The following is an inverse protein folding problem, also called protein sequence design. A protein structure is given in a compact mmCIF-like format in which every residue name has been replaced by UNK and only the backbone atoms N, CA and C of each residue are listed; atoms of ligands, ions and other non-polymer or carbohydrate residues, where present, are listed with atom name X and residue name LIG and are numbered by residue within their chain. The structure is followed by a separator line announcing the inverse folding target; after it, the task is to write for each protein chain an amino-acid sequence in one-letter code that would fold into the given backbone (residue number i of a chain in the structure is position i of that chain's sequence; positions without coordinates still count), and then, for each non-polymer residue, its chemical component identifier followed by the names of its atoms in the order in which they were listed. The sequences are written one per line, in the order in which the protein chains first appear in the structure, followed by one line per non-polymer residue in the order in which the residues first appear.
data_IF_965861034829
#
_entry.id   IF_965861034829
#
_cell.length_a   1.000
_cell.length_b   1.000
_cell.length_c   1.000
_cell.angle_alpha   90.00
_cell.angle_beta   90.00
_cell.angle_gamma   90.00
#
_symmetry.space_group_name_H-M   'P 1'
#
loop_
_entity.id
_entity.type
_entity.pdbx_description
1 polymer ?
#
# COMPACT_ATOMS: atom_id res chain seq x y z
N UNK A 1 -19.77 -7.08 5.79
CA UNK A 1 -19.58 -7.10 7.03
C UNK A 1 -18.01 -7.16 7.28
N UNK A 2 -16.67 -6.71 6.50
CA UNK A 2 -15.79 -6.06 7.05
C UNK A 2 -15.47 -4.54 6.64
N UNK A 3 -15.92 -3.45 6.36
CA UNK A 3 -16.01 -2.45 6.33
C UNK A 3 -16.06 -1.80 7.54
N UNK A 4 -17.14 -2.32 8.33
CA UNK A 4 -17.77 -1.84 9.34
C UNK A 4 -16.76 -2.34 10.34
N UNK A 5 -16.45 -3.28 9.96
CA UNK A 5 -14.91 -4.33 10.88
C UNK A 5 -13.92 -3.49 11.23
N UNK A 6 -13.59 -2.88 9.82
CA UNK A 6 -12.34 -1.94 9.64
C UNK A 6 -12.17 -0.63 10.35
N UNK A 7 -13.16 0.07 9.66
CA UNK A 7 -13.65 1.33 10.07
C UNK A 7 -13.99 1.60 11.58
N UNK A 8 -14.74 0.24 11.93
CA UNK A 8 -15.16 0.10 13.59
C UNK A 8 -13.65 -0.07 14.52
N UNK A 9 -13.18 -0.41 13.82
CA UNK A 9 -11.32 -1.16 14.32
C UNK A 9 -10.76 0.55 14.44
N UNK A 10 -10.56 1.07 13.46
CA UNK A 10 -9.84 1.94 13.50
C UNK A 10 -10.15 3.15 13.83
N UNK A 11 -11.87 3.30 14.07
CA UNK A 11 -12.60 4.15 14.83
C UNK A 11 -12.34 4.04 16.71
N UNK A 12 -12.30 2.98 16.71
CA UNK A 12 -12.13 2.32 18.50
C UNK A 12 -10.58 2.51 18.66
N UNK A 13 -9.38 2.52 18.03
CA UNK A 13 -8.11 3.41 18.42
C UNK A 13 -7.96 4.27 18.17
N UNK A 14 -8.72 5.32 16.77
CA UNK A 14 -8.53 6.85 17.16
C UNK A 14 -8.89 7.71 18.59
N UNK A 15 -9.49 7.17 19.20
CA UNK A 15 -10.07 7.57 20.59
C UNK A 15 -9.58 7.47 21.65
N UNK A 16 -8.36 7.32 21.92
CA UNK A 16 -7.34 6.74 22.96
C UNK A 16 -5.63 6.32 22.70
N UNK A 17 -5.47 7.10 21.73
CA UNK A 17 -3.88 7.29 21.61
C UNK A 17 -3.12 6.98 22.87
N UNK A 18 -2.90 7.91 23.78
CA UNK A 18 -2.01 7.64 24.60
C UNK A 18 -1.65 6.54 25.99
N UNK A 19 -2.65 6.09 25.24
CA UNK A 19 -2.39 4.38 26.35
C UNK A 19 -2.21 3.00 26.15
N UNK A 20 -2.57 3.03 24.72
CA UNK A 20 -2.79 1.77 24.04
C UNK A 20 -0.71 1.01 23.54
N UNK A 21 -1.06 -0.58 24.70
CA UNK A 21 -0.04 -1.50 24.05
C UNK A 21 -0.58 -2.11 22.76
N UNK A 22 0.71 -1.97 22.12
CA UNK A 22 0.88 -3.04 20.75
C UNK A 22 1.16 -3.91 20.51
N UNK A 23 0.30 -5.05 20.22
CA UNK A 23 0.68 -6.22 19.85
C UNK A 23 0.68 -7.07 18.76
N UNK A 24 1.97 -7.59 18.02
CA UNK A 24 2.28 -8.35 16.93
C UNK A 24 2.63 -9.59 17.15
N UNK A 25 2.05 -10.43 16.21
CA UNK A 25 2.30 -11.86 16.13
C UNK A 25 2.88 -12.01 14.95
N UNK A 26 4.05 -13.43 15.06
CA UNK A 26 4.83 -13.46 13.80
C UNK A 26 4.89 -15.08 13.74
N UNK A 27 4.39 -15.66 12.94
CA UNK A 27 3.95 -16.99 12.71
C UNK A 27 4.59 -17.67 12.28
N UNK A 28 6.37 -18.38 12.16
CA UNK A 28 7.40 -18.47 11.23
C UNK A 28 8.11 -17.68 11.30
N UNK A 29 9.43 -18.29 12.03
CA UNK A 29 10.52 -17.53 12.32
C UNK A 29 11.64 -18.19 11.44
N UNK A 30 11.45 -18.57 10.12
CA UNK A 30 12.01 -19.15 9.50
C UNK A 30 12.99 -18.19 8.66
N UNK A 31 13.27 -18.27 6.99
CA UNK A 31 13.82 -17.14 6.39
C UNK A 31 13.05 -15.92 6.16
N UNK A 32 11.86 -16.17 6.10
CA UNK A 32 11.07 -14.83 6.18
C UNK A 32 10.89 -14.37 7.32
N UNK A 33 10.39 -15.26 8.57
CA UNK A 33 9.97 -14.28 9.64
C UNK A 33 11.54 -13.79 10.33
N UNK A 34 12.52 -14.68 10.46
CA UNK A 34 13.93 -14.36 10.79
C UNK A 34 13.82 -13.03 10.53
N UNK A 35 14.15 -12.91 9.34
CA UNK A 35 14.61 -11.24 8.17
C UNK A 35 13.90 -10.26 9.00
N UNK A 36 12.12 -10.59 8.77
CA UNK A 36 10.96 -9.58 9.27
C UNK A 36 11.49 -8.94 10.40
N UNK A 37 11.74 -10.04 11.58
CA UNK A 37 11.37 -9.40 13.22
C UNK A 37 13.14 -8.55 13.34
N UNK A 38 14.16 -9.21 12.91
CA UNK A 38 15.29 -8.68 12.57
C UNK A 38 15.22 -6.78 12.04
N UNK A 39 14.64 -6.84 10.91
CA UNK A 39 14.30 -5.45 10.77
C UNK A 39 13.63 -4.54 10.83
N UNK A 40 12.43 -4.98 11.40
CA UNK A 40 11.35 -4.31 12.20
C UNK A 40 11.67 -4.32 13.97
N UNK A 41 12.51 -4.49 14.19
CA UNK A 41 12.78 -4.39 15.53
C UNK A 41 14.36 -3.21 15.72
N UNK A 42 14.97 -3.35 14.91
CA UNK A 42 15.98 -2.31 14.45
C UNK A 42 15.21 -0.94 13.91
N UNK A 43 14.31 -1.21 13.29
CA UNK A 43 13.76 -0.05 12.95
C UNK A 43 12.47 0.73 14.08
N UNK A 44 12.17 -0.41 15.06
CA UNK A 44 11.45 0.13 16.30
C UNK A 44 12.24 0.85 17.13
N UNK A 45 13.51 0.00 17.51
CA UNK A 45 14.57 0.71 18.13
C UNK A 45 15.07 2.04 17.85
N UNK A 46 15.07 2.72 16.75
CA UNK A 46 15.90 3.95 16.60
C UNK A 46 14.58 4.61 16.03
N UNK A 47 13.20 4.36 15.81
CA UNK A 47 12.30 5.15 15.53
C UNK A 47 11.93 5.82 16.68
N UNK A 48 11.07 7.06 15.97
CA UNK A 48 10.33 7.86 16.84
C UNK A 48 8.83 7.20 17.42
N UNK A 49 8.70 6.09 16.55
CA UNK A 49 6.78 5.33 17.10
C UNK A 49 7.15 5.28 18.64
N UNK A 50 8.02 4.44 19.06
CA UNK A 50 7.96 4.11 21.12
C UNK A 50 7.78 5.74 21.53
N UNK A 51 8.06 6.79 20.75
CA UNK A 51 8.10 7.75 22.05
C UNK A 51 6.21 8.15 21.53
N UNK A 52 5.78 8.01 20.84
CA UNK A 52 4.62 8.44 20.76
C UNK A 52 3.54 6.74 21.09
N UNK A 53 3.85 5.48 21.25
CA UNK A 53 3.36 4.52 21.78
C UNK A 53 3.69 4.16 23.23
N UNK A 54 2.82 3.44 23.84
CA UNK A 54 3.08 3.00 25.17
C UNK A 54 4.03 1.62 25.43
N UNK A 55 3.78 0.61 24.77
CA UNK A 55 4.79 -0.41 24.22
C UNK A 55 4.12 -1.12 23.55
N UNK A 56 5.51 -2.07 23.03
CA UNK A 56 5.27 -2.66 21.85
C UNK A 56 5.74 -3.79 21.87
N UNK A 57 5.06 -5.13 21.77
CA UNK A 57 5.35 -6.52 22.24
C UNK A 57 5.12 -7.31 21.18
N UNK A 58 6.03 -7.93 20.30
CA UNK A 58 6.31 -9.01 19.67
C UNK A 58 6.25 -10.61 20.03
N UNK A 59 5.46 -11.37 19.40
CA UNK A 59 4.73 -12.73 19.98
C UNK A 59 5.98 -13.58 18.04
N UNK A 60 6.79 -14.31 19.12
CA UNK A 60 7.37 -14.54 17.63
C UNK A 60 7.03 -16.34 18.13
N UNK A 61 6.20 -17.04 17.21
CA UNK A 61 6.12 -18.40 16.97
C UNK A 61 6.50 -19.24 16.48
N UNK A 62 7.52 -20.49 16.89
CA UNK A 62 8.15 -21.88 15.90
C UNK A 62 8.58 -22.61 16.33
N UNK A 63 8.20 -23.98 16.23
CA UNK A 63 8.47 -25.02 17.10
C UNK A 63 9.92 -25.54 16.65
N UNK A 64 10.28 -25.04 15.56
CA UNK A 64 11.61 -25.55 14.93
C UNK A 64 12.77 -25.47 15.81
N UNK A 65 13.97 -26.16 15.76
CA UNK A 65 15.39 -26.13 16.61
C UNK A 65 16.25 -25.27 14.92
N UNK A 66 17.36 -24.56 15.26
CA UNK A 66 17.75 -24.35 14.16
C UNK A 66 18.71 -25.35 14.04
N UNK A 67 18.92 -25.58 12.53
CA UNK A 67 20.12 -26.61 11.99
C UNK A 67 21.03 -26.06 11.46
N UNK A 68 22.59 -26.86 10.90
CA UNK A 68 23.56 -26.13 10.08
C UNK A 68 22.35 -25.58 8.63
N UNK A 69 21.99 -26.35 8.24
CA UNK A 69 21.29 -25.94 6.83
C UNK A 69 20.87 -24.21 7.15
N UNK A 70 19.98 -24.16 7.82
CA UNK A 70 19.38 -22.71 8.05
C UNK A 70 20.32 -21.75 8.01
N UNK A 71 21.87 -21.94 8.67
CA UNK A 71 22.60 -20.87 8.55
C UNK A 71 23.13 -20.31 7.19
N UNK A 72 22.51 -21.16 5.87
CA UNK A 72 22.64 -20.42 4.54
C UNK A 72 21.68 -19.40 4.10
N UNK A 73 20.69 -19.26 4.59
CA UNK A 73 19.48 -18.17 4.34
C UNK A 73 19.01 -17.86 5.34
N UNK A 74 19.05 -18.40 6.69
CA UNK A 74 18.39 -17.40 7.90
C UNK A 74 19.02 -16.58 8.80
N UNK A 75 18.63 -15.65 9.48
CA UNK A 75 19.25 -14.83 10.41
C UNK A 75 19.74 -15.69 11.91
N UNK A 76 20.58 -17.08 11.66
CA UNK A 76 21.37 -17.50 13.05
C UNK A 76 22.60 -17.92 12.37
N UNK A 77 23.24 -17.86 13.73
CA UNK A 77 24.49 -18.15 13.43
C UNK A 77 25.09 -19.65 14.09
N UNK A 78 26.30 -20.03 13.82
CA UNK A 78 27.04 -21.58 14.20
C UNK A 78 26.48 -21.40 15.37
N UNK A 79 26.79 -20.83 16.85
CA UNK A 79 26.16 -20.89 18.23
C UNK A 79 25.08 -21.54 18.56
N UNK A 80 24.09 -20.65 17.42
CA UNK A 80 22.20 -20.94 17.65
C UNK A 80 21.57 -22.51 17.32
N UNK A 81 23.27 -23.56 16.91
CA UNK A 81 22.56 -24.61 16.34
C UNK A 81 22.24 -25.58 17.14
N UNK A 82 20.77 -26.25 17.12
CA UNK A 82 20.10 -26.84 18.61
C UNK A 82 19.58 -26.12 19.69
N UNK A 83 19.48 -24.70 19.23
CA UNK A 83 18.57 -23.85 20.25
C UNK A 83 16.98 -24.03 19.42
N UNK A 84 16.28 -23.75 20.02
CA UNK A 84 14.42 -23.42 19.66
C UNK A 84 14.92 -21.49 18.34
N UNK A 85 14.17 -21.94 17.08
CA UNK A 85 14.72 -20.71 16.27
C UNK A 85 14.34 -19.55 17.23
N UNK A 86 12.86 -19.51 17.75
CA UNK A 86 12.79 -18.58 18.84
C UNK A 86 13.49 -17.48 19.61
N UNK A 87 14.11 -18.58 20.39
CA UNK A 87 14.89 -18.46 21.51
C UNK A 87 16.03 -17.69 20.97
N UNK A 88 16.73 -18.37 19.82
CA UNK A 88 18.13 -17.87 19.29
C UNK A 88 17.61 -16.32 18.40
N UNK A 89 16.54 -16.58 17.62
CA UNK A 89 16.03 -15.06 17.22
C UNK A 89 16.15 -13.93 18.66
N UNK A 90 15.40 -13.75 19.56
CA UNK A 90 15.04 -13.20 20.74
C UNK A 90 16.39 -12.65 21.26
N UNK A 91 17.20 -13.91 20.84
CA UNK A 91 18.66 -13.47 22.06
C UNK A 91 19.20 -12.54 21.20
N UNK A 92 19.07 -12.86 19.92
CA UNK A 92 20.48 -12.14 18.88
C UNK A 92 19.61 -10.79 18.85
N UNK A 93 18.41 -10.16 19.13
CA UNK A 93 17.83 -9.10 19.13
C UNK A 93 17.88 -8.25 20.42
N UNK A 94 18.49 -8.90 21.49
CA UNK A 94 18.51 -8.11 22.71
C UNK A 94 18.94 -6.97 23.23
N UNK A 95 19.96 -6.73 22.09
CA UNK A 95 20.32 -5.48 22.27
C UNK A 95 19.57 -4.44 21.92
N UNK A 96 18.58 -4.44 20.88
CA UNK A 96 17.98 -3.44 20.73
C UNK A 96 16.17 -3.45 21.29
N UNK A 97 16.24 -4.55 22.03
CA UNK A 97 14.78 -4.81 22.80
C UNK A 97 15.38 -3.86 24.45
N UNK A 98 13.97 -4.16 25.41
CA UNK A 98 14.38 -3.03 26.32
C UNK A 98 12.82 -3.21 26.91
N UNK A 99 12.07 -1.96 27.73
CA UNK A 99 11.01 -1.98 28.81
C UNK A 99 9.79 -1.64 27.92
N UNK A 100 9.99 -0.88 26.57
CA UNK A 100 9.37 -0.38 25.71
C UNK A 100 8.91 -1.13 24.44
N UNK A 101 10.16 -2.05 24.22
CA UNK A 101 9.88 -2.80 22.29
C UNK A 101 10.22 -4.47 23.53
N UNK A 102 9.43 -5.22 23.22
CA UNK A 102 9.82 -6.63 23.72
C UNK A 102 9.71 -8.22 22.74
N UNK A 103 10.16 -8.98 23.03
CA UNK A 103 10.17 -9.87 21.79
C UNK A 103 9.52 -11.12 23.03
N UNK A 104 8.47 -11.88 22.82
CA UNK A 104 8.22 -13.36 23.53
C UNK A 104 8.19 -14.12 22.72
N UNK A 105 9.13 -15.07 23.13
CA UNK A 105 9.15 -16.34 21.96
C UNK A 105 8.57 -17.42 22.85
N UNK A 106 8.06 -18.16 21.79
CA UNK A 106 6.92 -19.30 21.67
C UNK A 106 7.12 -20.65 20.85
N UNK A 107 8.13 -21.39 21.27
CA UNK A 107 8.61 -22.75 20.61
C UNK A 107 7.57 -23.44 20.55
N UNK A 108 6.64 -22.81 19.82
CA UNK A 108 5.63 -24.16 19.93
C UNK A 108 4.68 -23.69 18.29
N UNK A 109 3.92 -24.20 17.82
CA UNK A 109 3.02 -24.22 15.99
C UNK A 109 1.63 -23.77 16.58
N UNK A 110 1.19 -23.26 15.70
CA UNK A 110 -0.08 -22.73 15.69
C UNK A 110 -0.72 -23.11 14.76
N UNK A 111 -1.48 -23.91 15.65
CA UNK A 111 -2.78 -24.92 14.89
C UNK A 111 -4.23 -24.85 14.89
N UNK A 112 -4.56 -23.75 15.84
CA UNK A 112 -5.67 -23.31 16.50
C UNK A 112 -5.93 -21.35 16.98
N UNK A 113 -6.59 -21.02 16.89
CA UNK A 113 -6.48 -19.98 17.39
C UNK A 113 -6.48 -19.47 18.80
N UNK A 114 -6.84 -20.40 19.65
CA UNK A 114 -6.11 -20.64 21.01
C UNK A 114 -4.42 -21.20 21.17
N UNK A 115 -4.27 -21.27 20.09
CA UNK A 115 -2.75 -21.38 20.03
C UNK A 115 -1.97 -19.95 20.33
N UNK A 116 -2.61 -18.54 20.28
CA UNK A 116 -2.14 -17.29 19.49
C UNK A 116 -2.89 -16.14 20.69
N UNK A 117 -1.99 -15.65 21.47
CA UNK A 117 -2.44 -14.32 22.33
C UNK A 117 -3.49 -13.36 21.46
N UNK A 118 -4.10 -12.74 21.53
CA UNK A 118 -4.88 -11.62 20.90
C UNK A 118 -4.25 -10.64 20.79
N UNK A 119 -3.65 -10.40 19.23
CA UNK A 119 -2.97 -8.85 18.90
C UNK A 119 -3.52 -8.08 17.60
N UNK A 120 -2.87 -7.08 17.81
CA UNK A 120 -3.72 -6.44 16.91
C UNK A 120 -2.70 -6.49 15.43
N UNK A 121 -1.64 -7.10 15.22
CA UNK A 121 -1.42 -7.45 13.52
C UNK A 121 -0.76 -8.73 13.74
N UNK A 122 -0.85 -9.46 12.98
CA UNK A 122 -1.00 -11.10 12.85
C UNK A 122 0.07 -11.35 11.18
N UNK A 123 1.34 -11.85 11.55
CA UNK A 123 2.00 -12.37 9.99
C UNK A 123 2.72 -13.69 10.30
N UNK A 124 2.23 -14.06 9.00
CA UNK A 124 2.37 -15.38 8.81
C UNK A 124 3.24 -15.91 8.09
N UNK A 125 4.51 -16.65 7.93
CA UNK A 125 5.75 -16.94 6.85
C UNK A 125 5.98 -18.65 7.25
N UNK A 126 4.86 -19.19 6.77
CA UNK A 126 5.53 -20.66 7.28
C UNK A 126 4.88 -21.09 6.21
N UNK A 127 5.39 -22.93 6.01
CA UNK A 127 5.14 -23.33 5.11
C UNK A 127 3.94 -24.00 5.20
N UNK A 128 3.37 -23.95 6.48
CA UNK A 128 2.31 -25.07 6.92
C UNK A 128 0.97 -24.17 6.17
N UNK A 129 0.44 -24.65 5.81
CA UNK A 129 -0.94 -24.08 5.18
C UNK A 129 -2.53 -24.40 6.71
N UNK A 130 -2.02 -24.98 7.36
CA UNK A 130 -2.92 -24.96 8.40
C UNK A 130 -3.33 -23.82 9.22
N UNK A 131 -1.71 -23.47 9.45
CA UNK A 131 -1.19 -21.69 10.48
C UNK A 131 -1.93 -21.02 8.90
N UNK A 132 -1.48 -20.92 8.00
CA UNK A 132 -1.70 -20.04 7.51
C UNK A 132 -3.82 -19.80 7.46
N UNK A 133 -4.43 -20.91 7.19
CA UNK A 133 -5.53 -21.08 7.78
C UNK A 133 -6.26 -20.35 9.03
N UNK A 134 -5.75 -20.66 9.84
CA UNK A 134 -6.12 -19.99 11.01
C UNK A 134 -5.70 -18.40 11.10
N UNK A 135 -4.63 -18.04 10.52
CA UNK A 135 -4.46 -16.49 10.22
C UNK A 135 -5.62 -15.85 9.91
N UNK A 136 -6.18 -16.39 8.53
CA UNK A 136 -7.24 -16.05 7.62
C UNK A 136 -8.36 -16.28 8.48
N UNK A 137 -8.65 -16.89 9.17
CA UNK A 137 -10.02 -16.87 9.89
C UNK A 137 -10.20 -16.03 11.02
N UNK A 138 -8.82 -15.97 11.96
CA UNK A 138 -9.06 -15.21 13.42
C UNK A 138 -9.58 -13.57 13.04
N UNK A 139 -10.06 -13.25 11.74
CA UNK A 139 -10.41 -11.31 11.72
C UNK A 139 -9.11 -10.64 12.05
N UNK A 140 -9.34 -9.44 11.44
CA UNK A 140 -8.66 -8.59 11.98
C UNK A 140 -7.07 -7.83 10.72
N UNK A 141 -6.01 -7.47 11.07
CA UNK A 141 -5.37 -7.11 10.23
C UNK A 141 -4.30 -8.24 10.04
N UNK A 142 -4.18 -8.71 9.01
CA UNK A 142 -2.79 -10.01 9.07
C UNK A 142 -2.73 -9.43 7.99
N UNK A 143 -1.56 -10.85 7.47
CA UNK A 143 -0.51 -10.47 6.41
C UNK A 143 0.29 -12.10 6.62
N UNK A 144 0.26 -12.17 5.15
CA UNK A 144 0.67 -14.07 4.51
C UNK A 144 1.62 -13.98 3.64
N UNK A 145 3.18 -14.14 4.08
CA UNK A 145 4.07 -14.18 3.44
C UNK A 145 4.53 -15.36 2.94
N UNK A 146 4.67 -15.78 1.72
CA UNK A 146 5.20 -17.03 0.75
C UNK A 146 6.28 -16.13 0.09
N UNK A 147 7.41 -17.39 0.13
CA UNK A 147 8.68 -17.18 -0.74
C UNK A 147 8.39 -18.55 -1.60
N UNK A 148 8.97 -18.27 -3.11
CA UNK A 148 9.66 -19.12 -3.78
C UNK A 148 10.45 -18.90 -4.53
N UNK A 149 12.08 -19.57 -4.17
CA UNK A 149 13.40 -19.18 -4.69
C UNK A 149 13.68 -17.65 -4.60
N UNK A 150 13.53 -17.21 -6.18
CA UNK A 150 13.57 -15.55 -5.60
C UNK A 150 12.14 -14.61 -6.26
N UNK A 151 11.32 -15.15 -5.49
CA UNK A 151 9.66 -14.60 -5.87
C UNK A 151 8.92 -14.59 -4.51
N UNK A 152 8.20 -13.92 -4.29
CA UNK A 152 7.68 -13.98 -2.89
C UNK A 152 5.74 -13.33 -3.77
N UNK A 153 5.40 -13.57 -2.83
CA UNK A 153 3.85 -13.55 -2.51
C UNK A 153 3.57 -12.72 -0.96
N UNK A 154 2.61 -11.64 -1.43
CA UNK A 154 2.02 -11.09 -0.07
C UNK A 154 0.95 -10.97 0.00
N UNK A 155 0.55 -11.81 0.14
CA UNK A 155 -1.66 -11.54 1.08
C UNK A 155 -1.63 -10.83 2.16
N UNK A 156 -2.08 -9.84 1.96
CA UNK A 156 -3.17 -9.41 3.16
C UNK A 156 -5.00 -9.45 3.57
N UNK A 157 -5.14 -8.93 4.58
CA UNK A 157 -7.32 -8.81 4.59
C UNK A 157 -7.53 -8.12 3.45
N UNK A 158 -7.16 -7.32 2.80
CA UNK A 158 -7.71 -6.76 1.96
C UNK A 158 -7.88 -7.17 0.51
N UNK A 159 -7.11 -8.73 0.60
CA UNK A 159 -7.38 -9.35 -0.91
C UNK A 159 -8.16 -10.12 -0.78
N UNK A 160 -8.79 -10.24 -2.10
CA UNK A 160 -9.96 -11.44 -2.30
C UNK A 160 -10.07 -12.53 -1.94
N UNK A 161 -11.07 -12.90 -0.68
CA UNK A 161 -11.10 -13.83 0.19
C UNK A 161 -11.54 -15.07 -0.99
N UNK A 162 -11.73 -15.20 -1.91
CA UNK A 162 -11.84 -16.38 -2.88
C UNK A 162 -10.17 -16.57 -3.30
N UNK A 163 -9.98 -15.61 -3.91
CA UNK A 163 -8.43 -15.86 -4.13
C UNK A 163 -7.51 -16.15 -3.01
N UNK A 164 -7.66 -15.99 -1.81
CA UNK A 164 -6.95 -16.11 -0.57
C UNK A 164 -7.20 -17.48 -0.62
N UNK A 165 -8.42 -18.01 -0.61
CA UNK A 165 -8.90 -19.21 -0.53
C UNK A 165 -8.09 -20.30 -1.40
N UNK A 166 -8.21 -20.04 -3.06
CA UNK A 166 -7.60 -20.51 -3.96
C UNK A 166 -6.25 -20.78 -3.74
N UNK A 167 -5.41 -19.46 -3.26
CA UNK A 167 -3.94 -19.87 -3.06
C UNK A 167 -3.85 -20.49 -1.88
N UNK A 168 -4.24 -21.31 -1.25
CA UNK A 168 -3.91 -21.95 0.41
C UNK A 168 -4.60 -23.46 0.28
N UNK A 169 -4.12 -24.15 -0.50
CA UNK A 169 -4.74 -25.43 -1.01
C UNK A 169 -4.32 -26.39 0.20
N UNK A 170 -4.78 -27.18 0.27
CA UNK A 170 -3.53 -28.69 1.20
C UNK A 170 -3.24 -29.19 0.85
N UNK A 171 -1.44 -28.83 0.85
CA UNK A 171 -0.62 -29.20 -0.06
C UNK A 171 0.47 -29.56 1.27
N UNK A 172 1.42 -30.44 1.22
CA UNK A 172 2.72 -30.87 1.88
C UNK A 172 3.89 -29.44 2.03
N UNK A 173 4.39 -29.41 2.85
CA UNK A 173 4.93 -28.19 2.99
C UNK A 173 6.20 -28.66 2.28
N UNK A 174 6.30 -26.95 2.06
CA UNK A 174 7.74 -26.85 0.61
C UNK A 174 8.56 -26.16 1.19
N UNK A 175 10.32 -26.10 1.19
CA UNK A 175 10.77 -25.58 1.01
C UNK A 175 11.01 -24.45 0.43
N UNK A 176 11.60 -22.90 0.66
CA UNK A 176 11.59 -21.31 0.06
C UNK A 176 13.03 -21.88 -0.80
N UNK A 177 13.65 -22.59 -0.59
CA UNK A 177 14.77 -23.14 -1.43
C UNK A 177 14.93 -24.12 -2.43
N UNK A 178 15.37 -24.24 -3.47
CA UNK A 178 15.63 -25.47 -4.52
C UNK A 178 16.26 -26.72 -3.83
N UNK A 179 15.74 -27.65 -3.83
CA UNK A 179 16.58 -29.13 -3.73
C UNK A 179 17.89 -28.83 -4.40
N UNK A 180 19.14 -29.25 -3.39
CA UNK A 180 20.59 -28.99 -3.61
C UNK A 180 20.72 -27.68 -3.56
N UNK A 181 19.99 -26.01 -3.68
CA UNK A 181 20.46 -24.79 -3.23
C UNK A 181 21.49 -24.46 -2.29
N UNK A 182 21.44 -25.18 -1.16
CA UNK A 182 21.90 -24.75 -0.08
C UNK A 182 23.61 -26.01 -0.31
N UNK A 183 23.41 -26.90 -0.71
CA UNK A 183 24.74 -27.81 -0.81
C UNK A 183 25.92 -26.97 -2.59
N UNK A 184 25.00 -26.37 -3.23
CA UNK A 184 25.71 -25.86 -4.03
C UNK A 184 25.74 -24.35 -3.74
N UNK A 185 25.39 -24.19 -2.49
CA UNK A 185 25.91 -22.60 -2.48
C UNK A 185 24.67 -21.04 -3.19
N UNK A 186 24.24 -22.44 -4.08
CA UNK A 186 22.82 -21.16 -5.12
C UNK A 186 21.70 -20.83 -4.80
N UNK A 187 22.04 -20.03 -3.38
CA UNK A 187 20.73 -19.37 -2.94
C UNK A 187 19.68 -18.62 -3.62
N UNK A 188 18.46 -18.54 -3.15
CA UNK A 188 17.68 -17.11 -3.88
C UNK A 188 17.24 -16.39 -3.12
N UNK A 189 16.98 -15.56 -3.11
CA UNK A 189 16.91 -14.57 -2.18
C UNK A 189 15.29 -13.66 -1.84
N UNK A 190 14.36 -14.61 -2.62
CA UNK A 190 12.78 -14.22 -2.13
C UNK A 190 12.26 -14.19 -0.89
N UNK A 191 12.88 -14.69 0.19
CA UNK A 191 12.71 -14.41 1.64
C UNK A 191 12.55 -13.46 2.27
N UNK A 192 14.34 -12.67 1.69
CA UNK A 192 14.37 -11.64 2.20
C UNK A 192 13.56 -10.29 1.61
N UNK A 193 13.14 -10.23 0.37
CA UNK A 193 12.16 -9.60 -0.24
C UNK A 193 10.54 -9.51 0.51
N UNK A 194 10.16 -10.61 0.50
CA UNK A 194 9.34 -11.26 1.81
C UNK A 194 9.15 -10.26 3.03
N UNK A 195 10.28 -11.33 3.73
CA UNK A 195 10.87 -10.24 4.80
C UNK A 195 11.03 -8.90 4.90
N UNK A 196 11.56 -8.02 4.28
CA UNK A 196 11.56 -6.32 4.18
C UNK A 196 9.78 -5.74 3.88
N UNK A 197 8.93 -6.57 2.72
CA UNK A 197 7.93 -6.32 2.51
C UNK A 197 6.64 -6.57 3.93
N UNK A 198 7.19 -7.49 4.40
CA UNK A 198 6.20 -7.66 5.91
C UNK A 198 6.84 -6.86 6.88
N UNK A 199 8.09 -6.23 7.07
CA UNK A 199 8.31 -5.18 8.18
C UNK A 199 7.89 -4.34 7.84
N UNK A 200 8.12 -3.68 6.27
CA UNK A 200 7.47 -2.49 6.32
C UNK A 200 5.82 -2.04 6.62
N UNK A 201 5.51 -3.52 5.96
CA UNK A 201 4.03 -3.85 5.98
C UNK A 201 3.29 -3.24 7.64
N UNK A 202 4.13 -4.19 8.58
CA UNK A 202 3.83 -3.54 10.28
C UNK A 202 3.99 -2.17 10.36
N UNK A 203 5.15 -1.59 10.04
CA UNK A 203 5.67 -0.49 10.66
C UNK A 203 4.56 0.45 9.87
N UNK A 204 4.19 0.88 9.04
CA UNK A 204 2.92 1.20 8.48
C UNK A 204 1.99 0.95 9.20
N UNK A 205 0.99 0.06 9.26
CA UNK A 205 0.07 0.01 10.20
C UNK A 205 0.24 0.37 11.58
N UNK A 206 1.49 0.22 12.21
CA UNK A 206 1.58 0.74 13.55
C UNK A 206 1.51 2.60 13.02
N UNK A 207 1.55 3.04 12.38
CA UNK A 207 1.92 4.45 11.99
C UNK A 207 0.44 4.53 12.05
N UNK A 208 -0.20 3.64 11.39
CA UNK A 208 -1.75 4.66 10.97
C UNK A 208 -2.93 3.85 12.28
N UNK A 209 -1.90 2.95 13.08
CA UNK A 209 -3.04 2.86 14.64
C UNK A 209 -2.59 4.13 15.46
N UNK A 210 -1.43 4.14 15.52
CA UNK A 210 -0.81 5.64 16.21
C UNK A 210 -1.75 7.05 15.84
N UNK A 211 -2.24 6.95 14.57
CA UNK A 211 -2.97 8.22 14.04
C UNK A 211 -2.30 9.09 13.05
N UNK A 212 -1.06 8.62 12.56
CA UNK A 212 -0.63 9.02 11.52
C UNK A 212 -1.02 8.85 9.91
N UNK A 213 -2.23 9.81 9.71
CA UNK A 213 -2.80 9.29 8.28
C UNK A 213 -2.14 9.46 7.21
N UNK A 214 -0.42 9.68 6.49
CA UNK A 214 -0.04 10.08 6.12
C UNK A 214 0.89 8.03 5.78
N UNK A 215 0.75 7.25 6.26
CA UNK A 215 1.25 6.04 6.75
C UNK A 215 0.34 5.29 5.11
N UNK A 216 1.12 4.51 4.55
CA UNK A 216 0.56 3.74 3.33
C UNK A 216 1.66 2.41 3.17
N UNK A 217 0.83 0.97 4.10
CA UNK A 217 0.93 -0.07 4.15
C UNK A 217 1.47 -0.33 2.66
N UNK A 218 2.23 -1.27 2.49
CA UNK A 218 2.31 -2.03 1.26
C UNK A 218 1.41 -2.54 0.38
N UNK A 219 0.46 -2.21 -0.32
CA UNK A 219 -0.55 -3.30 -1.29
C UNK A 219 0.31 -4.69 -1.38
N UNK A 220 -0.88 -5.81 -0.99
CA UNK A 220 -0.81 -7.20 -1.63
C UNK A 220 -0.20 -7.26 -3.08
N UNK A 221 0.99 -8.09 -3.34
CA UNK A 221 0.87 -7.89 -3.79
C UNK A 221 2.26 -9.34 -4.89
N UNK A 222 2.59 -9.56 -6.00
CA UNK A 222 3.44 -11.13 -5.98
C UNK A 222 4.71 -10.74 -7.04
N UNK A 223 6.05 -10.66 -6.51
CA UNK A 223 7.08 -10.34 -7.84
C UNK A 223 8.24 -11.71 -7.80
N UNK A 224 8.71 -11.17 -8.74
CA UNK A 224 10.03 -12.63 -9.00
C UNK A 224 11.08 -11.65 -9.62
N UNK A 225 12.54 -11.57 -9.19
CA UNK A 225 13.58 -10.86 -9.74
C UNK A 225 14.29 -11.51 -11.13
N UNK A 226 13.96 -12.60 -10.94
CA UNK A 226 14.31 -13.37 -12.79
C UNK A 226 14.08 -13.15 -13.38
N UNK A 227 12.80 -13.10 -13.41
CA UNK A 227 11.80 -12.48 -14.36
C UNK A 227 11.10 -11.19 -14.94
N UNK A 228 11.70 -10.46 -13.36
CA UNK A 228 11.26 -8.39 -13.54
C UNK A 228 9.91 -8.63 -13.46
N UNK A 229 9.22 -9.44 -12.77
CA UNK A 229 7.53 -9.30 -12.95
C UNK A 229 7.17 -8.36 -10.92
N UNK A 230 5.91 -8.03 -11.60
CA UNK A 230 5.42 -7.34 -10.47
C UNK A 230 3.91 -7.51 -10.71
N UNK A 231 2.99 -7.75 -9.90
CA UNK A 231 1.48 -8.06 -10.14
C UNK A 231 1.31 -8.01 -9.05
N UNK A 232 -0.20 -6.80 -8.96
CA UNK A 232 -1.02 -6.63 -8.30
C UNK A 232 -1.95 -7.90 -7.64
N UNK A 233 -2.40 -7.96 -6.60
CA UNK A 233 -3.24 -9.42 -6.36
C UNK A 233 -4.99 -8.61 -6.28
N UNK A 234 -5.59 -9.35 -6.43
CA UNK A 234 -7.10 -9.00 -6.71
C UNK A 234 -7.86 -8.20 -5.31
N UNK A 235 -7.90 -7.18 -5.09
CA UNK A 235 -8.33 -6.78 -3.56
C UNK A 235 -9.81 -7.20 -3.75
N UNK A 236 -10.14 -7.50 -2.33
CA UNK A 236 -11.80 -7.75 -2.04
C UNK A 236 -12.63 -6.54 -2.69
N UNK A 237 -13.38 -6.48 -3.58
CA UNK A 237 -13.96 -5.89 -3.79
C UNK A 237 -14.63 -4.97 -2.43
N UNK A 238 -14.04 -3.72 -1.91
CA UNK A 238 -14.60 -2.57 -1.14
C UNK A 238 -15.84 -2.45 -1.49
N UNK A 239 -16.94 -2.99 -0.20
CA UNK A 239 -18.29 -1.86 -0.57
C UNK A 239 -18.73 -0.37 -0.60
N UNK A 240 -17.21 -0.06 -1.35
CA UNK A 240 -17.50 1.81 -1.52
C UNK A 240 -18.21 1.54 -2.81
N UNK A 241 -19.47 1.93 -1.99
CA UNK A 241 -20.86 2.54 -3.86
C UNK A 241 -19.57 2.85 -4.83
N UNK A 242 -20.46 2.04 -5.82
CA UNK A 242 -19.22 2.11 -7.40
C UNK A 242 -19.46 3.77 -7.25
N UNK A 243 -18.30 4.15 -7.61
CA UNK A 243 -18.13 5.51 -7.89
C UNK A 243 -18.83 5.83 -9.67
N UNK A 244 -19.81 6.63 -9.37
CA UNK A 244 -20.41 6.36 -10.83
C UNK A 244 -20.27 7.45 -11.40
N UNK A 245 -20.17 7.62 -12.76
CA UNK A 245 -19.58 8.70 -13.42
C UNK A 245 -20.49 10.19 -13.34
N UNK A 246 -20.34 11.41 -13.42
CA UNK A 246 -20.97 12.36 -12.85
C UNK A 246 -21.41 12.76 -13.93
N UNK A 247 -22.34 13.32 -14.10
CA UNK A 247 -22.98 14.37 -15.32
C UNK A 247 -22.05 15.12 -14.96
N UNK A 248 -22.05 16.09 -16.09
CA UNK A 248 -21.53 17.41 -16.32
C UNK A 248 -22.81 18.84 -15.70
N UNK A 249 -23.17 19.05 -14.77
CA UNK A 249 -24.04 20.11 -14.89
C UNK A 249 -23.87 21.63 -14.06
N UNK A 250 -23.76 22.73 -14.78
CA UNK A 250 -23.58 23.53 -14.06
C UNK A 250 -24.63 23.96 -13.02
N UNK A 251 -23.97 24.09 -11.95
CA UNK A 251 -24.83 25.02 -10.87
C UNK A 251 -24.72 26.48 -10.37
N UNK A 252 -25.95 27.05 -9.82
CA UNK A 252 -25.89 28.62 -10.09
C UNK A 252 -24.44 29.14 -8.68
N UNK A 253 -23.67 30.28 -8.59
CA UNK A 253 -22.41 30.50 -7.84
C UNK A 253 -22.79 30.37 -6.75
N UNK A 254 -24.33 31.08 -5.86
CA UNK A 254 -24.94 30.46 -4.61
C UNK A 254 -25.24 29.06 -3.77
N UNK A 255 -25.47 28.30 -4.75
CA UNK A 255 -25.59 26.63 -4.35
C UNK A 255 -24.37 26.28 -4.14
N UNK A 256 -23.36 26.52 -5.11
CA UNK A 256 -21.59 26.43 -4.92
C UNK A 256 -21.29 26.92 -3.50
N UNK A 257 -21.43 28.31 -3.47
CA UNK A 257 -21.12 28.99 -2.45
C UNK A 257 -21.77 28.16 -1.22
N UNK A 258 -22.52 27.93 -1.09
CA UNK A 258 -23.50 27.10 0.07
C UNK A 258 -22.83 25.48 0.49
N UNK A 259 -22.85 25.16 -0.46
CA UNK A 259 -21.93 23.87 -0.18
C UNK A 259 -20.63 23.78 0.40
N UNK A 260 -19.55 25.01 -0.50
CA UNK A 260 -18.30 25.33 0.49
C UNK A 260 -18.45 25.52 1.81
N UNK A 261 -19.36 26.34 2.51
CA UNK A 261 -19.79 27.19 3.51
C UNK A 261 -20.12 26.03 4.69
N UNK A 262 -20.46 25.11 4.17
CA UNK A 262 -21.17 24.36 4.90
C UNK A 262 -20.34 22.77 4.84
N UNK A 263 -19.17 23.16 3.99
CA UNK A 263 -18.01 22.23 4.86
C UNK A 263 -18.31 20.81 3.38
N UNK A 264 -19.89 20.77 2.71
CA UNK A 264 -20.19 19.69 1.79
C UNK A 264 -19.82 19.74 0.60
N UNK A 265 -18.49 19.21 0.76
CA UNK A 265 -17.41 19.43 -0.16
C UNK A 265 -17.59 17.99 -1.11
N UNK A 266 -17.90 17.37 -0.79
CA UNK A 266 -18.21 15.89 -1.90
C UNK A 266 -19.96 15.65 -2.29
N UNK A 267 -20.11 16.63 -2.17
CA UNK A 267 -21.38 16.68 -2.62
C UNK A 267 -21.58 16.75 -4.09
N UNK A 268 -22.68 15.82 -4.60
CA UNK A 268 -23.17 15.90 -6.16
C UNK A 268 -23.20 17.01 -6.94
N UNK A 269 -23.50 18.20 -6.42
CA UNK A 269 -23.52 19.46 -6.88
C UNK A 269 -22.08 20.37 -6.79
N UNK A 270 -21.22 19.83 -6.27
CA UNK A 270 -19.80 20.11 -6.33
C UNK A 270 -19.24 18.75 -7.63
N UNK A 271 -19.69 18.22 -7.35
CA UNK A 271 -18.73 17.08 -8.38
C UNK A 271 -19.51 17.04 -9.93
N UNK A 272 -20.47 17.54 -9.78
CA UNK A 272 -21.75 17.63 -11.30
C UNK A 272 -21.11 19.15 -12.06
N UNK A 273 -20.60 19.99 -11.30
CA UNK A 273 -19.92 21.82 -11.51
C UNK A 273 -18.59 21.17 -11.49
N UNK A 274 -17.57 20.54 -11.34
CA UNK A 274 -16.31 20.66 -11.54
C UNK A 274 -16.38 19.74 -12.84
N UNK A 275 -17.00 18.54 -13.12
CA UNK A 275 -17.09 17.97 -14.05
C UNK A 275 -17.59 18.76 -15.30
N UNK A 276 -18.37 19.72 -15.19
CA UNK A 276 -19.00 21.22 -16.20
C UNK A 276 -17.78 21.96 -16.68
N UNK A 277 -17.62 22.47 -15.26
CA UNK A 277 -15.95 22.68 -15.29
C UNK A 277 -14.62 22.53 -16.46
N UNK A 278 -14.40 21.01 -16.40
CA UNK A 278 -13.35 20.74 -16.97
C UNK A 278 -14.10 20.05 -18.08
N UNK A 279 -15.24 19.37 -18.85
CA UNK A 279 -15.77 19.21 -19.85
C UNK A 279 -15.67 20.53 -20.80
N UNK A 280 -15.90 21.79 -20.49
CA UNK A 280 -15.99 22.97 -20.66
C UNK A 280 -14.57 23.87 -21.05
N UNK A 281 -13.36 23.20 -20.38
CA UNK A 281 -12.40 23.33 -20.71
C UNK A 281 -12.23 25.06 -19.88
N UNK A 282 -12.83 24.94 -18.65
CA UNK A 282 -12.38 26.23 -18.11
C UNK A 282 -11.21 25.80 -16.93
N UNK A 283 -10.52 26.04 -17.31
CA UNK A 283 -9.22 25.40 -16.47
C UNK A 283 -9.01 26.09 -14.96
N UNK A 284 -9.14 27.51 -15.05
CA UNK A 284 -8.87 28.77 -14.12
C UNK A 284 -10.19 28.65 -13.06
N UNK A 285 -11.46 27.93 -13.76
CA UNK A 285 -12.82 28.17 -12.36
C UNK A 285 -12.73 26.87 -11.45
N UNK A 286 -12.18 25.55 -12.72
CA UNK A 286 -11.71 24.41 -11.97
C UNK A 286 -10.96 24.61 -10.69
N UNK A 287 -9.61 25.37 -11.07
CA UNK A 287 -8.89 25.83 -10.21
C UNK A 287 -9.24 26.47 -9.08
N UNK A 288 -9.95 27.58 -9.17
CA UNK A 288 -10.14 28.05 -8.36
C UNK A 288 -11.29 27.36 -7.51
N UNK A 289 -12.44 26.71 -8.33
CA UNK A 289 -13.21 25.53 -6.96
C UNK A 289 -12.38 25.05 -6.12
N UNK A 290 -11.32 24.00 -6.09
CA UNK A 290 -10.63 23.34 -5.73
C UNK A 290 -9.93 24.95 -4.14
N UNK A 291 -9.33 25.61 -4.72
CA UNK A 291 -8.85 26.27 -3.77
C UNK A 291 -10.27 27.14 -2.99
N UNK A 292 -10.97 27.65 -3.12
CA UNK A 292 -12.17 28.14 -2.46
C UNK A 292 -12.55 26.98 -1.51
N UNK A 293 -12.30 25.63 -1.76
CA UNK A 293 -12.45 24.05 -0.83
C UNK A 293 -11.39 24.04 -0.15
N UNK A 294 -9.97 24.93 -0.10
CA UNK A 294 -8.81 23.99 0.21
C UNK A 294 -8.85 22.90 0.46
N UNK A 295 -9.09 22.21 -1.16
CA UNK A 295 -8.81 20.86 -1.26
C UNK A 295 -8.30 20.74 -2.97
N UNK A 296 -8.00 19.42 -3.36
CA UNK A 296 -7.59 19.31 -4.36
C UNK A 296 -8.98 18.61 -5.10
N UNK A 297 -9.21 18.30 -6.28
CA UNK A 297 -10.34 18.08 -6.95
C UNK A 297 -9.19 16.83 -8.38
N UNK A 298 -9.86 15.72 -8.53
CA UNK A 298 -9.24 15.19 -9.49
C UNK A 298 -10.56 14.51 -10.26
N UNK A 299 -10.45 14.52 -11.40
CA UNK A 299 -11.12 14.11 -12.36
C UNK A 299 -10.32 13.22 -13.71
N UNK A 300 -11.42 11.91 -13.48
CA UNK A 300 -10.88 10.88 -14.42
C UNK A 300 -11.79 11.00 -16.25
N UNK A 301 -11.65 10.67 -16.60
CA UNK A 301 -12.04 10.85 -18.51
C UNK A 301 -11.89 9.25 -19.08
N UNK A 302 -13.09 8.43 -19.05
CA UNK A 302 -12.87 7.20 -19.83
C UNK A 302 -12.86 7.38 -20.72
N UNK A 303 -12.59 5.73 -21.60
CA UNK A 303 -12.97 5.94 -22.63
C UNK A 303 -14.03 6.18 -23.65
N UNK A 304 -15.18 5.96 -22.82
CA UNK A 304 -16.86 6.66 -23.26
C UNK A 304 -17.13 7.88 -22.73
N UNK A 305 -16.05 9.01 -22.49
CA UNK A 305 -16.12 10.41 -22.19
C UNK A 305 -17.09 10.27 -21.00
N UNK A 306 -17.12 9.80 -20.33
CA UNK A 306 -17.71 9.57 -18.79
C UNK A 306 -16.95 10.07 -17.74
N UNK A 307 -16.81 11.22 -16.50
CA UNK A 307 -16.37 11.55 -15.85
C UNK A 307 -16.38 11.38 -14.27
N UNK A 308 -15.69 10.71 -13.94
CA UNK A 308 -15.81 10.37 -12.20
C UNK A 308 -14.55 11.39 -11.65
N UNK A 309 -15.45 12.25 -10.42
CA UNK A 309 -14.82 13.10 -9.93
C UNK A 309 -14.39 12.63 -8.56
N UNK A 310 -13.34 12.99 -7.86
CA UNK A 310 -13.00 12.87 -6.55
C UNK A 310 -12.71 14.42 -6.08
N UNK A 311 -12.92 14.46 -4.71
CA UNK A 311 -12.30 15.29 -3.95
C UNK A 311 -11.40 14.88 -2.78
N UNK A 312 -10.06 15.42 -2.91
CA UNK A 312 -8.76 15.17 -1.83
C UNK A 312 -9.38 15.77 -0.85
N UNK A 313 -7.73 16.02 0.04
CA UNK A 313 -7.56 16.79 1.12
C UNK A 313 -6.86 18.10 0.69
N UNK A 314 -6.28 18.99 1.06
CA UNK A 314 -5.79 20.18 0.95
C UNK A 314 -4.76 20.09 0.18
N UNK A 315 -3.86 19.20 -0.27
CA UNK A 315 -2.35 18.22 -0.28
C UNK A 315 -2.42 17.04 -0.88
N UNK A 316 -3.57 16.41 -1.39
CA UNK A 316 -3.49 15.20 -1.78
C UNK A 316 -4.67 14.96 -2.67
N UNK A 317 -4.98 14.04 -3.64
CA UNK A 317 -5.94 13.85 -4.56
C UNK A 317 -5.62 12.27 -5.16
N UNK A 318 -5.99 11.16 -4.72
CA UNK A 318 -5.99 10.23 -5.55
C UNK A 318 -6.89 9.71 -6.88
N UNK A 319 -5.68 9.35 -7.67
CA UNK A 319 -6.10 8.46 -8.68
C UNK A 319 -6.89 7.16 -8.44
N UNK A 320 -8.58 7.06 -8.31
CA UNK A 320 -8.64 6.04 -8.44
C UNK A 320 -9.13 5.36 -9.78
N UNK A 321 -9.28 3.45 -9.78
CA UNK A 321 -9.91 3.05 -10.85
C UNK A 321 -11.30 2.82 -10.66
N UNK A 322 -12.42 3.74 -11.38
CA UNK A 322 -13.46 3.61 -10.89
C UNK A 322 -14.27 2.16 -11.30
N UNK A 323 -14.91 1.66 -10.39
CA UNK A 323 -15.64 -0.19 -10.77
C UNK A 323 -16.25 0.13 -12.35
N UNK A 324 -15.87 -0.15 -13.70
CA UNK A 324 -17.12 -0.32 -14.83
C UNK A 324 -16.44 0.88 -15.77
N UNK A 325 -15.67 1.99 -15.35
CA UNK A 325 -14.90 3.09 -16.07
C UNK A 325 -14.32 1.93 -17.46
N UNK A 326 -14.59 2.43 -18.23
CA UNK A 326 -13.58 2.19 -19.75
C UNK A 326 -12.27 2.02 -20.19
N UNK A 327 -11.13 1.88 -20.12
CA UNK A 327 -10.04 1.49 -20.79
C UNK A 327 -9.60 1.54 -22.25
N UNK A 328 -8.55 2.72 -22.82
CA UNK A 328 -7.82 3.64 -21.93
C UNK A 328 -8.59 4.70 -21.47
N UNK A 329 -8.23 4.88 -19.91
CA UNK A 329 -8.39 6.55 -19.64
C UNK A 329 -8.14 7.37 -20.89
N UNK A 330 -9.01 8.35 -21.03
CA UNK A 330 -8.31 9.56 -22.14
C UNK A 330 -7.69 10.38 -21.24
N UNK A 331 -8.04 10.71 -19.65
CA UNK A 331 -7.14 11.79 -19.26
C UNK A 331 -7.30 11.70 -17.86
N UNK A 332 -6.41 12.24 -17.31
CA UNK A 332 -6.54 12.47 -15.70
C UNK A 332 -6.36 14.24 -15.52
N UNK A 333 -7.34 14.78 -14.90
CA UNK A 333 -6.78 16.50 -14.46
C UNK A 333 -7.05 16.10 -13.13
N UNK A 334 -6.16 17.11 -12.23
CA UNK A 334 -6.38 17.45 -10.96
C UNK A 334 -5.88 18.95 -10.70
N UNK A 335 -6.27 19.21 -9.32
CA UNK A 335 -5.55 20.87 -9.50
C UNK A 335 -4.72 20.69 -7.81
N UNK A 336 -3.58 21.37 -8.02
CA UNK A 336 -2.55 21.67 -6.97
C UNK A 336 -2.92 23.24 -6.33
N UNK A 337 -2.37 23.10 -4.87
CA UNK A 337 -3.14 24.51 -3.92
C UNK A 337 -2.56 25.70 -4.94
N UNK A 338 -1.14 25.79 -5.02
CA UNK A 338 -0.35 27.05 -5.73
C UNK A 338 -0.11 26.65 -7.45
N UNK A 339 1.22 26.43 -7.26
CA UNK A 339 1.71 25.88 -8.51
C UNK A 339 1.31 24.32 -9.25
N UNK A 340 1.25 24.73 -10.83
CA UNK A 340 0.96 23.23 -11.48
C UNK A 340 2.58 22.58 -11.35
N UNK A 341 2.65 21.41 -10.50
CA UNK A 341 4.20 20.77 -11.18
C UNK A 341 3.83 19.11 -10.79
N UNK A 342 4.47 18.08 -11.38
CA UNK A 342 4.57 17.02 -11.28
C UNK A 342 5.15 16.50 -9.69
N UNK A 343 3.92 16.10 -8.71
CA UNK A 343 4.67 15.72 -7.51
C UNK A 343 5.08 14.45 -7.74
N UNK A 344 5.79 13.63 -6.37
CA UNK A 344 6.35 13.00 -6.49
C UNK A 344 4.92 11.88 -6.58
N UNK A 345 3.99 11.94 -6.18
CA UNK A 345 3.24 11.42 -5.73
C UNK A 345 2.08 10.62 -7.63
N UNK A 346 2.15 11.83 -7.97
CA UNK A 346 1.58 12.43 -9.65
C UNK A 346 2.78 11.05 -9.96
N UNK A 347 3.95 11.33 -10.15
CA UNK A 347 4.95 10.63 -11.03
C UNK A 347 4.61 9.09 -10.72
N UNK A 348 4.24 8.81 -9.54
CA UNK A 348 4.07 6.97 -8.89
C UNK A 348 3.19 6.63 -9.74
N UNK A 349 1.62 8.06 -9.61
CA UNK A 349 0.74 7.54 -10.58
C UNK A 349 0.49 7.26 -11.80
N UNK A 350 1.29 8.36 -12.37
CA UNK A 350 1.91 8.38 -14.03
C UNK A 350 2.44 6.97 -14.33
N UNK A 351 3.23 6.78 -13.51
CA UNK A 351 4.05 5.15 -13.57
C UNK A 351 3.34 3.99 -14.05
N UNK A 352 2.26 4.15 -12.68
CA UNK A 352 1.35 2.78 -12.54
C UNK A 352 0.33 2.93 -13.65
N UNK A 353 -0.03 4.31 -14.15
CA UNK A 353 -0.85 4.02 -15.20
C UNK A 353 -0.46 4.01 -16.39
N UNK A 354 0.48 4.20 -16.75
CA UNK A 354 1.36 4.03 -18.21
C UNK A 354 0.54 3.27 -19.12
N UNK A 355 -0.04 1.97 -18.64
CA UNK A 355 -0.76 0.82 -19.52
C UNK A 355 -2.31 1.21 -19.72
N UNK A 356 -3.09 2.14 -19.24
CA UNK A 356 -4.39 2.58 -19.14
C UNK A 356 -4.34 3.86 -19.32
N UNK A 357 -3.77 5.30 -19.38
CA UNK A 357 -4.00 6.34 -19.42
C UNK A 357 -3.24 7.01 -20.33
N UNK A 358 -3.99 8.07 -20.83
CA UNK A 358 -3.12 8.55 -22.11
C UNK A 358 -2.75 9.73 -22.21
N UNK A 359 -3.51 10.44 -21.31
CA UNK A 359 -2.85 11.94 -20.92
C UNK A 359 -3.04 12.59 -19.49
N UNK A 360 -2.57 13.46 -19.07
CA UNK A 360 -2.82 13.79 -17.27
C UNK A 360 -1.90 14.88 -17.25
N UNK A 361 -2.74 16.02 -17.00
CA UNK A 361 -2.66 17.02 -16.59
C UNK A 361 -3.26 17.75 -15.12
N UNK A 362 -2.05 18.89 -14.64
CA UNK A 362 -2.31 19.37 -12.96
C UNK A 362 -2.42 20.66 -13.34
N UNK A 363 -3.30 21.25 -12.64
CA UNK A 363 -3.90 23.12 -12.77
C UNK A 363 -3.21 23.41 -11.24
N UNK A 364 -2.83 24.66 -11.73
CA UNK A 364 -2.38 25.02 -10.59
C UNK A 364 -3.29 26.80 -10.86
N UNK A 365 -2.26 27.74 -10.47
CA UNK A 365 -3.34 29.41 -10.50
C UNK A 365 -3.80 29.96 -11.48
N UNK A 366 -2.44 29.83 -12.30
CA UNK A 366 -2.22 30.73 -13.14
C UNK A 366 -1.78 30.41 -14.78
N UNK A 367 -1.25 28.65 -14.81
CA UNK A 367 -0.65 27.86 -16.07
C UNK A 367 -1.31 26.24 -15.44
N UNK A 368 -1.30 25.49 -16.30
CA UNK A 368 -1.04 23.99 -16.25
C UNK A 368 0.16 23.54 -16.86
N UNK A 369 0.32 21.83 -16.13
CA UNK A 369 1.30 21.34 -16.81
C UNK A 369 0.33 20.29 -17.14
N UNK A 370 1.14 19.36 -18.75
CA UNK A 370 0.30 18.35 -19.05
C UNK A 370 1.69 17.14 -19.71
N UNK A 371 1.40 16.39 -19.79
CA UNK A 371 2.37 15.34 -19.56
C UNK A 371 0.95 14.22 -20.81
N UNK A 372 1.57 13.48 -21.92
CA UNK A 372 0.65 12.62 -22.90
C UNK A 372 1.83 11.53 -22.89
N UNK A 373 1.29 10.22 -22.87
CA UNK A 373 1.59 8.60 -22.67
C UNK A 373 1.97 8.08 -24.19
N UNK A 374 3.18 8.15 -24.80
CA UNK A 374 3.55 8.03 -26.03
C UNK A 374 4.47 6.82 -25.75
N UNK A 375 4.36 5.60 -26.18
CA UNK A 375 4.74 4.44 -26.43
C UNK A 375 6.39 4.45 -27.53
N UNK A 376 7.32 4.52 -26.81
CA UNK A 376 8.31 4.97 -27.87
C UNK A 376 8.48 6.75 -28.66
N UNK A 377 8.79 7.28 -27.26
CA UNK A 377 9.63 8.28 -27.36
C UNK A 377 11.09 8.41 -27.84
N UNK A 378 11.26 8.73 -28.87
CA UNK A 378 12.81 8.98 -29.72
C UNK A 378 13.39 9.88 -29.01
N UNK A 379 12.85 10.91 -28.34
CA UNK A 379 13.60 11.94 -27.40
C UNK A 379 13.83 11.53 -26.25
N UNK A 380 14.68 11.20 -25.24
CA UNK A 380 15.04 11.14 -23.93
C UNK A 380 14.65 12.33 -23.14
N UNK A 381 15.46 12.98 -23.63
CA UNK A 381 15.26 14.94 -23.02
C UNK A 381 13.62 15.13 -22.86
N UNK A 382 13.07 15.12 -23.89
CA UNK A 382 11.67 15.19 -23.70
C UNK A 382 10.85 14.17 -22.67
N UNK A 383 11.25 13.15 -22.17
CA UNK A 383 10.30 12.05 -20.80
C UNK A 383 10.27 12.86 -19.81
N UNK A 384 9.29 12.46 -18.76
CA UNK A 384 8.98 13.05 -17.59
C UNK A 384 9.96 12.40 -16.47
N UNK A 385 10.96 11.28 -16.89
CA UNK A 385 11.98 10.74 -16.30
C UNK A 385 13.08 10.03 -16.98
N UNK A 386 13.87 9.23 -16.83
CA UNK A 386 15.00 8.94 -17.59
C UNK A 386 14.95 7.47 -17.86
N UNK A 387 14.20 6.54 -17.26
CA UNK A 387 13.43 5.28 -17.15
C UNK A 387 12.20 5.11 -17.42
N UNK A 388 12.33 3.64 -18.21
CA UNK A 388 10.03 3.29 -17.93
C UNK A 388 9.72 2.68 -16.54
N UNK A 389 8.75 3.25 -15.87
CA UNK A 389 7.69 3.95 -17.16
C UNK A 389 7.11 5.37 -17.73
N UNK A 390 8.14 6.13 -16.58
CA UNK A 390 8.08 7.56 -16.90
C UNK A 390 8.43 8.07 -17.91
N UNK A 391 9.46 7.31 -18.43
CA UNK A 391 10.07 7.65 -19.57
C UNK A 391 9.04 7.76 -21.58
N UNK A 392 7.95 7.14 -20.89
CA UNK A 392 6.88 6.81 -21.67
C UNK A 392 6.04 8.12 -22.02
N UNK A 393 5.85 9.11 -20.63
CA UNK A 393 5.22 10.24 -20.95
C UNK A 393 6.21 11.43 -21.00
N UNK A 394 5.32 12.09 -22.02
CA UNK A 394 6.06 13.67 -22.39
C UNK A 394 6.44 14.54 -21.58
N UNK A 395 7.43 15.36 -21.17
CA UNK A 395 7.55 16.45 -20.45
C UNK A 395 7.04 17.61 -21.14
N UNK A 396 5.74 18.45 -21.40
CA UNK A 396 5.70 19.48 -21.67
C UNK A 396 5.59 20.61 -20.62
N UNK A 397 5.86 21.68 -21.20
CA UNK A 397 6.55 22.74 -20.89
C UNK A 397 4.69 23.21 -20.03
N UNK A 398 5.29 24.07 -19.37
CA UNK A 398 3.95 24.77 -18.44
C UNK A 398 3.37 25.76 -19.05
N UNK A 399 1.84 25.99 -19.00
CA UNK A 399 1.18 26.68 -20.12
C UNK A 399 0.21 27.35 -19.93
N UNK A 400 0.51 29.19 -19.74
CA UNK A 400 -0.48 30.07 -19.50
C UNK A 400 -1.59 29.48 -19.42
N UNK A 401 -2.93 29.51 -18.66
CA UNK A 401 -4.39 29.37 -19.47
C UNK A 401 -4.69 30.70 -20.62
N UNK A 402 -4.16 31.32 -20.46
CA UNK A 402 -4.22 32.62 -21.33
C UNK A 402 -3.96 32.25 -22.77
N UNK A 403 -2.79 31.26 -22.93
CA UNK A 403 -2.25 30.53 -24.56
C UNK A 403 -2.56 29.17 -24.73
N UNK A 404 -3.43 28.63 -24.19
CA UNK A 404 -4.49 27.29 -23.95
C UNK A 404 -5.15 27.61 -25.43
N UNK A 405 -5.28 26.74 -26.62
CA UNK A 405 -6.15 26.92 -27.77
C UNK A 405 -7.21 26.80 -27.26
N UNK A 406 -8.08 27.45 -27.21
CA UNK A 406 -9.34 27.80 -27.25
C UNK A 406 -10.28 26.64 -28.09
N UNK A 407 -11.28 25.35 -27.65
CA UNK A 407 -11.66 24.48 -28.17
C UNK A 407 -12.43 25.25 -28.96
#
# INVERSE_FOLDING_TARGET
MTETATSSLMQIYSDNTDEYDYRIAVIGVGGIGSTLVSELVRALHRGGLLQSTKDITIWIYDSDRVSVDNLAHQRFSAGDVGDYKVDALARSLSEFTGSRLSIVPCAWDVRSADDMVAVDLTVVGVDSHLARRVVHSCGGLWLDLRCGNDGYIALDYRVDPDFVTLRTPDQEPESCQQEGAIESGHIKFGHLLAGAHGAMWVLEHLFLLTGHKSAVPPVPQSANLTYGTLALLPLAEEESEPKHPVEPIFHPPGTISACISTGDHDSGVIMEHAAALAKSQMWPQLWELGHKMNREISILVDAEDKMYVDVGTSGQVEMSNPLGAKIPFKSWIHTHPDDAYWSSTDLSTLANQTGILLEAMVLGKDHCVWSVNSSGLKNPEKALGPAAPLSNWTSEPAVDYADMPTA
#
